data_IF_381063557629
#
_entry.id   IF_381063557629
#
_cell.length_a   1.000
_cell.length_b   1.000
_cell.length_c   1.000
_cell.angle_alpha   90.00
_cell.angle_beta   90.00
_cell.angle_gamma   90.00
#
_symmetry.space_group_name_H-M   'P 1'
#
loop_
_entity.id
_entity.type
_entity.pdbx_description
1 polymer ?
#
# COMPACT_ATOMS: atom_id res chain seq x y z
N UNK A 1 -10.36 -7.39 -11.83
CA UNK A 1 -9.70 -8.12 -10.51
C UNK A 1 -9.93 -8.33 -9.87
N UNK A 2 -10.02 -10.03 -9.17
CA UNK A 2 -10.81 -10.58 -8.20
C UNK A 2 -11.42 -9.62 -6.76
N UNK A 3 -12.32 -9.28 -6.38
CA UNK A 3 -12.38 -8.29 -4.68
C UNK A 3 -12.19 -9.80 -3.60
N UNK A 4 -11.43 -9.93 -2.82
CA UNK A 4 -10.76 -10.37 -1.71
C UNK A 4 -11.62 -9.88 -0.58
N UNK A 5 -13.02 -10.11 -0.06
CA UNK A 5 -14.11 -9.98 1.20
C UNK A 5 -13.22 -9.63 2.39
N UNK A 6 -12.40 -10.40 2.66
CA UNK A 6 -11.52 -10.56 3.62
C UNK A 6 -10.46 -9.49 3.74
N UNK A 7 -9.77 -9.14 2.49
CA UNK A 7 -8.82 -8.39 2.63
C UNK A 7 -9.37 -6.86 2.97
N UNK A 8 -10.46 -6.69 2.20
CA UNK A 8 -10.93 -5.29 2.24
C UNK A 8 -11.52 -5.01 3.34
N UNK A 9 -12.08 -5.94 4.55
CA UNK A 9 -12.45 -5.61 5.78
C UNK A 9 -11.24 -5.48 6.65
N UNK A 10 -10.22 -6.10 6.32
CA UNK A 10 -8.97 -6.05 7.75
C UNK A 10 -8.28 -4.81 6.65
N UNK A 11 -8.40 -4.28 5.05
CA UNK A 11 -8.09 -2.84 5.36
C UNK A 11 -8.77 -1.61 5.77
N UNK A 12 -10.08 -2.09 6.11
CA UNK A 12 -11.26 -1.05 6.54
C UNK A 12 -10.86 -1.05 8.42
N UNK A 13 -10.52 -2.34 8.87
CA UNK A 13 -10.22 -2.39 10.55
C UNK A 13 -8.90 -1.78 10.44
N UNK A 14 -7.83 -1.58 9.57
CA UNK A 14 -6.58 -1.21 9.73
C UNK A 14 -6.77 0.56 9.67
N UNK A 15 -7.69 0.94 8.65
CA UNK A 15 -8.28 2.47 8.42
C UNK A 15 -8.70 3.13 9.59
N UNK A 16 -10.16 2.29 10.61
CA UNK A 16 -10.65 2.88 11.56
C UNK A 16 -9.28 2.78 12.81
N UNK A 17 -8.73 1.67 12.82
CA UNK A 17 -7.86 1.69 14.31
C UNK A 17 -6.93 3.28 13.88
N UNK A 18 -6.57 3.48 12.60
CA UNK A 18 -5.83 5.00 12.65
C UNK A 18 -6.41 6.03 12.59
N UNK A 19 -7.85 6.18 12.47
CA UNK A 19 -8.42 7.18 12.86
C UNK A 19 -8.74 6.97 14.33
N UNK A 20 -8.99 6.05 15.34
CA UNK A 20 -9.16 6.46 16.42
C UNK A 20 -7.55 6.75 16.88
N UNK A 21 -6.54 6.07 16.83
CA UNK A 21 -5.02 5.98 17.39
C UNK A 21 -4.46 7.31 16.79
N UNK A 22 -4.61 7.87 15.72
CA UNK A 22 -4.01 8.71 15.00
C UNK A 22 -3.76 10.09 15.71
N UNK A 23 -4.64 10.90 16.66
CA UNK A 23 -4.68 11.84 17.08
C UNK A 23 -3.79 11.83 18.47
N UNK A 24 -4.01 10.45 19.18
CA UNK A 24 -3.02 10.67 19.99
C UNK A 24 -1.68 10.28 19.94
N UNK A 25 -1.24 9.60 18.41
CA UNK A 25 0.03 9.23 17.94
C UNK A 25 0.57 10.95 18.14
N UNK A 26 -0.32 11.64 17.21
CA UNK A 26 0.40 13.12 17.18
C UNK A 26 0.28 13.75 18.12
N UNK A 27 -0.08 13.95 19.10
CA UNK A 27 -0.22 14.41 20.58
C UNK A 27 1.12 13.83 21.31
N UNK A 28 1.01 12.47 21.38
CA UNK A 28 2.23 12.05 22.01
C UNK A 28 3.72 12.42 20.92
N UNK A 29 3.73 13.14 19.91
CA UNK A 29 4.61 13.48 18.98
C UNK A 29 5.46 12.24 18.60
N UNK A 30 5.00 11.02 18.59
CA UNK A 30 5.46 9.64 18.17
C UNK A 30 4.68 9.35 16.02
N UNK A 31 4.35 10.87 15.69
CA UNK A 31 4.08 10.86 14.51
C UNK A 31 3.68 12.10 13.93
N UNK A 32 3.92 13.15 12.73
CA UNK A 32 4.00 14.34 12.44
C UNK A 32 2.04 14.13 12.22
N UNK A 33 1.41 15.51 11.51
CA UNK A 33 0.02 15.29 11.67
C UNK A 33 0.06 14.72 9.85
N UNK A 34 1.28 15.14 9.44
CA UNK A 34 1.41 15.23 8.16
C UNK A 34 1.53 13.44 7.42
N UNK A 35 2.35 12.72 8.31
CA UNK A 35 2.57 11.21 8.29
C UNK A 35 1.09 10.58 8.51
N UNK A 36 0.32 10.91 9.45
CA UNK A 36 -0.84 10.30 9.71
C UNK A 36 -1.94 10.66 8.54
N UNK A 37 -1.81 11.60 8.02
CA UNK A 37 -2.52 12.09 7.06
C UNK A 37 -2.52 11.30 5.60
N UNK A 38 -1.58 10.96 5.08
CA UNK A 38 -0.65 10.46 4.40
C UNK A 38 -1.00 8.82 4.24
N UNK A 39 -0.66 8.48 6.27
CA UNK A 39 -1.24 7.31 6.26
C UNK A 39 -2.60 6.40 6.10
N UNK A 40 -3.33 7.60 6.82
CA UNK A 40 -4.58 7.68 6.36
C UNK A 40 -5.15 7.52 4.61
N UNK A 41 -4.55 8.57 4.14
CA UNK A 41 -4.58 8.50 2.60
C UNK A 41 -4.37 7.11 1.83
N UNK A 42 -3.08 6.55 2.75
CA UNK A 42 -2.73 5.20 1.72
C UNK A 42 -3.84 3.31 2.43
N UNK A 43 -4.08 3.72 3.47
CA UNK A 43 -5.26 3.03 3.86
C UNK A 43 -6.60 2.71 3.21
N UNK A 44 -7.27 3.85 3.18
CA UNK A 44 -8.22 4.48 2.29
C UNK A 44 -7.99 3.90 0.68
N UNK A 45 -7.01 4.61 0.26
CA UNK A 45 -6.86 3.73 -1.19
C UNK A 45 -7.07 2.62 -1.51
N UNK A 46 -5.92 1.68 -0.30
CA UNK A 46 -6.06 -0.03 -0.21
C UNK A 46 -7.36 -0.27 -0.54
N UNK A 47 -8.23 -0.19 0.59
CA UNK A 47 -9.28 -0.68 0.79
C UNK A 47 -10.18 -0.76 -0.35
N UNK A 48 -10.44 0.95 -0.84
CA UNK A 48 -10.79 0.92 -2.50
C UNK A 48 -10.42 0.10 -3.60
N UNK A 49 -9.23 -0.36 -3.20
CA UNK A 49 -8.08 -0.50 -4.55
C UNK A 49 -8.81 -2.52 -4.10
N UNK A 50 -8.54 -3.10 -3.57
CA UNK A 50 -8.66 -3.95 -3.15
C UNK A 50 -10.61 -4.31 -3.18
N UNK A 51 -11.47 -3.31 -2.98
CA UNK A 51 -12.65 -3.48 -3.41
C UNK A 51 -12.87 -3.60 -5.21
N UNK A 52 -12.12 -3.18 -5.67
CA UNK A 52 -12.01 -3.44 -7.30
C UNK A 52 -12.30 -1.88 -7.46
N UNK A 53 -12.37 -0.98 -7.17
CA UNK A 53 -12.11 0.37 -7.27
C UNK A 53 -10.86 1.15 -7.24
N UNK A 54 -11.36 2.19 -8.52
CA UNK A 54 -9.96 2.95 -8.44
C UNK A 54 -9.02 3.86 -7.14
N UNK A 55 -8.08 3.75 -7.40
CA UNK A 55 -7.44 4.42 -6.30
C UNK A 55 -6.81 6.11 -5.69
N UNK A 56 -7.40 6.46 -7.03
CA UNK A 56 -7.41 7.71 -7.43
C UNK A 56 -6.61 8.59 -8.04
N UNK A 57 -6.25 9.90 -8.62
CA UNK A 57 -5.15 10.27 -8.99
C UNK A 57 -3.68 10.63 -8.73
N UNK A 58 -3.83 10.48 -7.05
CA UNK A 58 -2.85 11.15 -6.29
C UNK A 58 -1.95 10.24 -5.18
N UNK A 59 -2.12 9.03 -5.62
CA UNK A 59 -1.42 7.97 -4.95
C UNK A 59 -1.16 6.92 -5.71
N UNK A 60 0.08 6.62 -5.66
CA UNK A 60 1.08 5.53 -6.30
C UNK A 60 0.97 3.98 -5.33
N UNK A 61 1.38 2.93 -5.94
CA UNK A 61 1.40 1.36 -5.05
C UNK A 61 2.92 1.74 -4.92
N UNK A 62 3.93 2.16 -4.87
CA UNK A 62 5.48 2.87 -3.50
C UNK A 62 4.63 3.50 -2.36
N UNK A 63 3.84 4.13 -2.43
CA UNK A 63 2.97 5.07 -0.94
C UNK A 63 2.28 4.00 -0.37
N UNK A 64 1.40 3.02 -0.80
CA UNK A 64 0.97 2.16 0.06
C UNK A 64 1.64 0.77 0.57
N UNK A 65 2.52 0.36 -0.51
CA UNK A 65 3.65 -0.42 0.12
C UNK A 65 4.47 0.12 1.32
N UNK A 66 4.78 1.53 1.14
CA UNK A 66 5.28 1.96 2.58
C UNK A 66 4.29 1.99 3.71
N UNK A 67 3.14 2.14 3.40
CA UNK A 67 2.04 1.92 4.39
C UNK A 67 1.80 0.63 5.13
N UNK A 68 2.05 -0.20 3.98
CA UNK A 68 1.73 -2.03 4.77
C UNK A 68 2.81 -2.27 5.54
N UNK A 69 4.22 -1.90 4.87
CA UNK A 69 5.35 -2.50 5.97
C UNK A 69 5.29 -2.04 7.05
N UNK A 70 5.31 -0.42 7.32
CA UNK A 70 5.10 0.23 8.78
C UNK A 70 3.59 -0.11 9.26
N UNK A 71 2.94 -1.01 8.55
CA UNK A 71 1.71 -1.06 9.61
C UNK A 71 2.22 -2.47 10.08
N UNK A 72 3.09 -3.46 9.42
CA UNK A 72 3.83 -4.47 9.53
C UNK A 72 4.60 -4.44 10.66
N UNK A 73 5.30 -3.59 10.68
CA UNK A 73 6.90 -3.31 11.49
C UNK A 73 6.17 -3.17 13.07
N UNK A 74 5.09 -2.54 12.71
CA UNK A 74 4.15 -1.88 14.18
C UNK A 74 3.32 -3.22 15.03
N UNK A 75 3.14 -4.08 14.30
CA UNK A 75 2.16 -5.17 14.50
C UNK A 75 3.22 -6.06 15.05
N UNK A 76 4.58 -6.00 14.71
CA UNK A 76 5.68 -7.05 14.96
C UNK A 76 6.27 -6.18 16.28
N UNK A 77 6.23 -5.09 16.90
CA UNK A 77 6.62 -4.49 17.95
C UNK A 77 5.11 -4.79 18.88
N UNK A 78 4.49 -4.62 18.77
CA UNK A 78 2.58 -5.33 19.46
C UNK A 78 2.75 -6.85 19.63
N UNK A 79 3.37 -8.01 18.55
CA UNK A 79 3.50 -9.10 19.67
C UNK A 79 4.31 -9.43 19.80
N UNK A 80 5.98 -8.97 19.61
CA UNK A 80 6.65 -8.55 21.08
C UNK A 80 6.52 -8.54 22.29
N UNK A 81 5.72 -7.35 22.53
CA UNK A 81 4.92 -7.13 23.92
C UNK A 81 4.26 -7.54 24.20
N UNK A 82 3.06 -8.38 23.40
CA UNK A 82 2.05 -8.86 23.85
C UNK A 82 2.07 -10.74 23.24
N UNK A 83 3.04 -10.99 23.91
CA UNK A 83 3.18 -12.62 23.16
C UNK A 83 1.96 -13.66 23.32
N UNK A 84 1.30 -14.10 22.13
CA UNK A 84 0.47 -14.82 22.97
C UNK A 84 -1.40 -14.71 22.12
N UNK A 85 -1.04 -13.08 21.94
CA UNK A 85 -2.16 -12.64 21.54
C UNK A 85 -2.56 -12.73 20.25
N UNK A 86 -3.58 -13.57 19.66
CA UNK A 86 -4.10 -14.77 18.14
C UNK A 86 -4.33 -13.67 17.23
N UNK A 87 -5.38 -12.38 18.24
CA UNK A 87 -5.79 -10.94 16.88
C UNK A 87 -4.67 -10.29 16.88
N UNK A 88 -3.23 -10.33 17.45
CA UNK A 88 -2.06 -10.13 17.50
C UNK A 88 -1.66 -10.58 15.82
N UNK A 89 -2.14 -12.00 15.61
CA UNK A 89 -1.00 -12.81 14.95
C UNK A 89 -1.85 -13.00 13.42
N UNK A 90 -3.61 -12.94 13.72
CA UNK A 90 -4.39 -12.86 12.53
C UNK A 90 -3.87 -11.73 11.93
N UNK A 91 -3.98 -10.59 12.50
CA UNK A 91 -3.64 -9.51 11.82
C UNK A 91 -2.36 -9.49 11.00
N UNK A 92 -1.55 -9.94 11.90
CA UNK A 92 -0.11 -9.75 11.08
C UNK A 92 -0.31 -10.78 9.19
N UNK A 93 -0.83 -11.81 9.62
CA UNK A 93 -0.97 -12.45 8.35
C UNK A 93 -1.48 -11.74 7.51
N UNK A 94 -2.62 -11.39 7.72
CA UNK A 94 -3.69 -10.22 6.79
C UNK A 94 -3.11 -8.69 5.91
N UNK A 95 -2.66 -8.13 7.16
CA UNK A 95 -1.48 -7.20 6.70
C UNK A 95 -0.16 -7.67 5.84
N UNK A 96 0.16 -8.56 6.09
CA UNK A 96 0.81 -9.41 5.22
C UNK A 96 0.71 -9.53 3.81
N UNK A 97 -0.60 -10.26 3.66
CA UNK A 97 -0.99 -10.65 2.28
C UNK A 97 -1.66 -9.26 1.88
N UNK A 98 -1.63 -8.59 2.35
CA UNK A 98 -1.59 -6.84 1.36
C UNK A 98 -1.19 -6.46 1.06
N UNK A 99 0.29 -6.61 1.59
CA UNK A 99 1.56 -6.11 1.43
C UNK A 99 2.07 -6.77 0.41
N UNK A 100 2.06 -8.24 0.29
CA UNK A 100 2.87 -8.63 -0.87
C UNK A 100 1.79 -8.23 -2.14
N UNK A 101 0.82 -8.30 -1.99
CA UNK A 101 -0.22 -7.93 -3.25
C UNK A 101 -0.09 -6.46 -3.58
N UNK A 102 0.40 -5.74 -2.66
CA UNK A 102 0.86 -3.94 -3.14
C UNK A 102 2.06 -4.05 -3.74
N UNK A 103 3.24 -5.13 -2.89
CA UNK A 103 4.30 -5.26 -3.61
C UNK A 103 3.85 -5.74 -5.34
N UNK A 104 3.64 -6.67 -5.46
CA UNK A 104 3.74 -7.55 -6.61
C UNK A 104 2.48 -6.64 -7.42
N UNK A 105 1.33 -5.84 -7.72
CA UNK A 105 0.99 -5.09 -8.40
C UNK A 105 2.22 -3.67 -8.68
N UNK A 106 2.78 -3.55 -7.68
CA UNK A 106 3.48 -2.14 -8.01
C UNK A 106 5.02 -2.96 -8.96
N UNK A 107 5.20 -3.87 -8.57
CA UNK A 107 6.63 -4.66 -9.25
C UNK A 107 6.22 -4.88 -11.31
N UNK A 108 4.73 -5.27 -10.92
CA UNK A 108 4.08 -5.33 -12.33
C UNK A 108 3.93 -4.20 -13.14
N UNK A 109 3.36 -3.33 -12.45
CA UNK A 109 3.45 -1.68 -12.65
C UNK A 109 4.55 -1.52 -13.58
N UNK A 110 5.93 -1.67 -12.18
CA UNK A 110 7.41 -0.68 -12.69
C UNK A 110 7.92 -1.91 -14.23
N UNK A 111 7.64 -3.37 -14.36
CA UNK A 111 7.69 -3.94 -15.78
C UNK A 111 7.24 -3.25 -16.18
N UNK A 112 6.18 -3.39 -16.44
CA UNK A 112 5.21 -2.57 -17.58
C UNK A 112 5.50 -1.82 -18.07
N UNK A 113 5.79 -0.26 -17.18
CA UNK A 113 6.98 1.00 -17.40
C UNK A 113 7.63 1.04 -18.33
N UNK A 114 8.80 0.22 -17.90
CA UNK A 114 10.15 -0.23 -18.39
C UNK A 114 9.99 -0.88 -19.71
N UNK A 115 9.17 -1.72 -20.35
CA UNK A 115 8.87 -2.35 -21.29
C UNK A 115 7.99 -1.80 -22.18
N UNK A 116 6.64 -0.91 -21.96
CA UNK A 116 6.59 0.48 -23.19
C UNK A 116 7.76 1.73 -23.10
N UNK A 117 8.66 2.29 -22.16
CA UNK A 117 9.76 3.04 -22.65
C UNK A 117 10.30 2.17 -23.68
N UNK A 118 11.18 1.25 -23.33
CA UNK A 118 12.10 0.71 -24.29
C UNK A 118 10.99 0.39 -26.03
N UNK A 119 9.84 0.23 -25.94
CA UNK A 119 9.21 0.21 -26.92
C UNK A 119 9.12 1.33 -27.70
N UNK A 120 9.07 2.47 -26.75
CA UNK A 120 8.93 3.93 -27.37
C UNK A 120 10.12 4.38 -27.62
N UNK A 121 11.12 3.77 -26.91
CA UNK A 121 13.07 4.29 -27.65
C UNK A 121 12.69 3.62 -28.96
N UNK A 122 12.37 2.30 -28.93
CA UNK A 122 12.89 1.58 -30.48
C UNK A 122 11.85 2.00 -31.15
N UNK A 123 10.64 2.63 -31.21
CA UNK A 123 9.99 3.65 -32.09
C UNK A 123 10.69 4.53 -32.71
N UNK A 124 11.16 5.48 -31.54
CA UNK A 124 11.92 6.74 -31.89
C UNK A 124 13.25 6.46 -32.66
N UNK A 125 13.50 5.46 -32.80
CA UNK A 125 15.38 5.31 -33.17
C UNK A 125 14.66 4.46 -34.71
N UNK A 126 13.70 3.33 -34.93
CA UNK A 126 12.96 3.04 -36.60
C UNK A 126 12.49 4.81 -37.21
N UNK A 127 12.01 5.44 -36.39
CA UNK A 127 11.40 6.56 -36.95
C UNK A 127 12.49 7.52 -37.91
N UNK A 128 13.17 7.73 -36.73
CA UNK A 128 15.10 8.27 -37.80
C UNK A 128 15.44 7.73 -38.52
N UNK A 129 15.53 6.59 -38.31
CA UNK A 129 16.33 5.62 -39.82
C UNK A 129 15.46 5.87 -40.76
N UNK A 130 14.11 6.31 -41.25
CA UNK A 130 13.61 6.11 -42.05
C UNK A 130 13.29 7.71 -42.80
N UNK A 131 13.97 8.58 -41.86
CA UNK A 131 13.98 10.12 -42.30
C UNK A 131 15.24 10.27 -42.83
N UNK A 132 16.06 10.01 -42.66
CA UNK A 132 17.71 9.87 -43.01
C UNK A 132 18.27 9.48 -44.16
#
# INVERSE_FOLDING_TARGET
MRVMPHLVDMAGREREVRERVGAQLVAAGTMSREELEADWRAWRAIERWLAGKSLGQDIGFAELELATARALQRNSAKADADPGNAAVVERSDAISAIHSRVAHERAWRDDLNRQLRAEADARRQQGRVVAA
#
